data_IF_840901508609
#
_entry.id   IF_840901508609
#
_cell.length_a   1.000
_cell.length_b   1.000
_cell.length_c   1.000
_cell.angle_alpha   90.00
_cell.angle_beta   90.00
_cell.angle_gamma   90.00
#
_symmetry.space_group_name_H-M   'P 1'
#
loop_
_entity.id
_entity.type
_entity.pdbx_description
1 polymer ?
#
# COMPACT_ATOMS: atom_id res chain seq x y z
N UNK A 1 -5.63 4.62 -0.83
CA UNK A 1 -4.90 5.59 -1.53
C UNK A 1 -3.20 5.56 -1.53
N UNK A 2 -2.32 5.98 -2.18
CA UNK A 2 -0.70 6.49 -2.07
C UNK A 2 -0.40 7.34 -1.36
N UNK A 3 -0.17 7.32 0.69
CA UNK A 3 0.15 8.00 1.46
C UNK A 3 0.91 9.45 0.97
N UNK A 4 0.89 10.89 1.69
CA UNK A 4 1.75 11.54 0.98
C UNK A 4 3.37 11.58 1.63
N UNK A 5 3.86 11.44 1.29
CA UNK A 5 5.46 10.87 1.57
C UNK A 5 5.96 9.60 0.75
N UNK A 6 5.20 9.14 0.58
CA UNK A 6 5.20 7.49 0.09
C UNK A 6 6.25 7.79 -0.91
N UNK A 7 7.42 6.39 -0.72
CA UNK A 7 8.78 6.61 -1.86
C UNK A 7 8.30 4.53 -2.02
N UNK A 8 8.41 4.23 -3.28
CA UNK A 8 8.64 3.32 -3.62
C UNK A 8 8.18 2.40 -4.50
N UNK A 9 7.98 0.99 -5.39
CA UNK A 9 7.27 0.40 -5.97
C UNK A 9 5.96 0.14 -5.41
N UNK A 10 4.72 0.41 -6.25
CA UNK A 10 2.98 -0.12 -5.86
C UNK A 10 2.56 -1.48 -5.44
N UNK A 11 3.02 -2.33 -4.86
CA UNK A 11 1.94 -3.07 -4.93
C UNK A 11 0.59 -3.22 -5.29
N UNK A 12 0.67 -4.09 -6.42
CA UNK A 12 -1.08 -4.66 -6.71
C UNK A 12 -1.34 -5.93 -6.18
N UNK A 13 -2.60 -5.94 -5.97
CA UNK A 13 -3.37 -7.12 -5.81
C UNK A 13 -4.62 -7.25 -7.02
N UNK A 14 -3.92 -8.74 -7.43
CA UNK A 14 -4.52 -8.94 -8.88
C UNK A 14 -5.52 -10.04 -8.59
N UNK A 15 -6.71 -10.11 -8.81
CA UNK A 15 -7.64 -10.97 -8.91
C UNK A 15 -8.48 -11.66 -10.52
N UNK A 16 -8.34 -12.40 -11.07
CA UNK A 16 -9.13 -13.19 -11.79
C UNK A 16 -10.47 -13.40 -11.17
N UNK A 17 -11.65 -12.45 -11.80
CA UNK A 17 -13.24 -12.68 -11.69
C UNK A 17 -13.75 -13.70 -12.82
N UNK A 18 -12.79 -14.07 -14.09
CA UNK A 18 -13.35 -14.21 -14.96
C UNK A 18 -13.35 -15.87 -14.78
N UNK A 19 -13.99 -16.60 -15.70
CA UNK A 19 -14.07 -18.40 -15.48
C UNK A 19 -12.79 -18.65 -16.57
N UNK A 20 -12.29 -17.58 -17.37
CA UNK A 20 -10.91 -18.41 -18.35
C UNK A 20 -9.47 -17.83 -17.42
N UNK A 21 -8.65 -18.28 -17.53
CA UNK A 21 -6.96 -17.65 -17.57
C UNK A 21 -6.70 -16.61 -17.86
N UNK A 22 -6.56 -15.68 -17.36
CA UNK A 22 -5.74 -14.28 -18.10
C UNK A 22 -4.20 -14.18 -17.98
N UNK A 23 -3.77 -14.28 -18.95
CA UNK A 23 -2.24 -13.91 -18.98
C UNK A 23 -1.33 -12.56 -18.48
N UNK A 24 -0.91 -12.27 -17.79
CA UNK A 24 -0.04 -10.75 -17.70
C UNK A 24 1.08 -11.33 -17.59
N UNK A 25 1.72 -9.51 -18.59
CA UNK A 25 2.62 -9.65 -19.15
C UNK A 25 3.99 -8.66 -18.06
N UNK A 26 4.86 -9.12 -17.99
CA UNK A 26 5.79 -7.66 -17.29
C UNK A 26 6.11 -7.12 -18.63
N UNK A 27 5.74 -5.22 -18.37
CA UNK A 27 5.39 -4.27 -19.08
C UNK A 27 4.39 -3.70 -19.71
N UNK A 28 3.63 -4.55 -19.28
CA UNK A 28 1.69 -4.44 -19.77
C UNK A 28 1.68 -3.05 -18.75
N UNK A 29 0.43 -2.36 -19.42
CA UNK A 29 -0.58 -1.40 -18.72
C UNK A 29 -1.45 -1.96 -17.49
N UNK A 30 -1.13 -2.14 -16.53
CA UNK A 30 -2.24 -2.39 -15.76
C UNK A 30 -3.06 -1.96 -14.69
N UNK A 31 -2.64 -0.30 -15.02
CA UNK A 31 -3.49 0.52 -13.86
C UNK A 31 -2.69 2.02 -14.45
N UNK A 32 -3.71 3.10 -13.71
CA UNK A 32 -3.52 4.64 -13.64
C UNK A 32 -3.23 4.80 -12.30
N UNK A 33 -2.52 6.55 -12.44
CA UNK A 33 -2.69 7.23 -10.98
C UNK A 33 -3.21 7.98 -10.99
N UNK A 34 -4.23 8.84 -10.12
CA UNK A 34 -4.75 9.85 -9.88
C UNK A 34 -4.31 10.74 -8.75
N UNK A 35 -4.09 11.74 -8.79
CA UNK A 35 -3.27 12.65 -7.59
C UNK A 35 -4.58 13.42 -7.79
N UNK A 36 -4.33 13.40 -5.83
CA UNK A 36 -5.22 14.48 -5.38
C UNK A 36 -4.81 15.62 -4.44
N UNK A 37 -4.39 16.61 -4.71
CA UNK A 37 -4.30 17.27 -3.65
C UNK A 37 -5.15 17.39 -2.27
N UNK A 38 -3.87 17.95 -1.17
CA UNK A 38 -4.28 17.66 0.24
C UNK A 38 -4.50 19.49 0.13
N UNK A 39 -5.58 19.72 1.55
CA UNK A 39 -5.80 21.25 2.01
C UNK A 39 -4.70 21.59 2.76
N UNK A 40 -3.45 20.83 2.99
CA UNK A 40 -2.29 21.00 3.81
C UNK A 40 -1.12 20.23 3.49
N UNK A 41 0.10 20.57 4.01
CA UNK A 41 1.26 19.66 3.45
C UNK A 41 0.40 18.79 4.61
N UNK A 42 0.83 17.01 4.51
CA UNK A 42 0.66 16.27 6.07
C UNK A 42 1.81 16.43 7.25
N UNK A 43 1.35 16.51 8.11
CA UNK A 43 1.94 16.94 9.41
C UNK A 43 3.15 15.89 9.63
N UNK A 44 2.69 14.17 9.28
CA UNK A 44 3.04 13.05 9.72
C UNK A 44 3.63 12.59 8.26
N UNK A 45 3.82 12.76 7.38
CA UNK A 45 3.94 11.95 6.26
C UNK A 45 4.39 10.45 6.08
N UNK A 46 3.81 9.76 5.10
CA UNK A 46 4.47 8.26 5.11
C UNK A 46 6.09 7.60 5.10
N UNK A 47 5.97 6.99 6.00
CA UNK A 47 7.46 7.04 6.60
C UNK A 47 8.03 7.88 7.83
N UNK A 48 7.61 8.65 8.18
CA UNK A 48 7.87 9.30 9.52
C UNK A 48 7.90 8.41 10.45
N UNK A 49 8.43 8.47 11.79
CA UNK A 49 8.56 7.45 12.76
C UNK A 49 7.10 7.60 13.51
N UNK A 50 6.19 9.02 13.69
CA UNK A 50 5.04 9.19 14.44
C UNK A 50 4.20 8.10 13.63
N UNK A 51 4.22 8.07 12.41
CA UNK A 51 2.84 7.14 11.57
C UNK A 51 3.35 5.68 11.50
N UNK A 52 4.89 5.11 12.40
CA UNK A 52 5.14 3.54 12.10
C UNK A 52 4.61 2.76 10.85
N UNK A 53 5.06 3.80 9.29
CA UNK A 53 4.80 3.14 7.71
C UNK A 53 5.43 1.89 7.79
N UNK A 54 4.93 0.77 6.87
CA UNK A 54 5.41 -0.45 7.13
C UNK A 54 6.18 -0.70 6.15
N UNK A 55 6.23 0.32 4.56
CA UNK A 55 6.60 -0.30 3.26
C UNK A 55 7.21 1.00 2.63
N UNK A 56 7.93 1.40 3.46
CA UNK A 56 8.63 2.72 2.99
C UNK A 56 9.85 2.14 1.93
N UNK A 57 10.00 2.95 0.86
CA UNK A 57 11.05 2.36 0.14
C UNK A 57 10.97 1.09 -0.45
N UNK A 58 10.08 0.31 -0.29
CA UNK A 58 9.98 -1.31 -1.49
C UNK A 58 10.02 -1.04 -2.73
N UNK A 59 11.00 -1.91 -2.82
CA UNK A 59 11.33 -2.86 -4.83
C UNK A 59 10.71 -3.70 -5.26
N UNK A 60 9.25 -3.96 -4.74
CA UNK A 60 8.70 -5.26 -4.91
C UNK A 60 7.65 -5.64 -4.12
N UNK A 61 6.60 -6.61 -4.25
CA UNK A 61 5.12 -6.86 -4.11
C UNK A 61 5.77 -7.46 -2.23
N UNK A 62 6.65 -6.36 -1.18
CA UNK A 62 6.88 -6.99 0.14
C UNK A 62 5.60 -7.48 0.49
N UNK A 63 5.61 -8.97 1.20
CA UNK A 63 4.51 -9.53 2.20
C UNK A 63 4.30 -8.71 3.15
N UNK A 64 2.74 -9.08 3.58
CA UNK A 64 2.49 -8.43 4.57
C UNK A 64 3.29 -8.16 6.12
N UNK A 65 3.43 -7.05 6.95
CA UNK A 65 4.00 -6.83 8.22
C UNK A 65 2.46 -6.23 9.08
N UNK A 66 1.42 -6.59 8.65
CA UNK A 66 0.33 -6.55 9.24
C UNK A 66 0.24 -7.27 11.10
N UNK A 67 1.24 -7.95 11.49
CA UNK A 67 1.90 -8.57 12.48
C UNK A 67 2.66 -7.91 13.18
N UNK A 68 3.30 -6.35 13.16
CA UNK A 68 4.26 -5.25 13.16
C UNK A 68 2.95 -4.16 14.02
N UNK A 69 3.16 -4.24 15.38
CA UNK A 69 2.61 -3.35 16.33
C UNK A 69 0.94 -3.83 15.96
N UNK A 70 0.96 -4.90 15.93
CA UNK A 70 -0.26 -5.44 15.88
C UNK A 70 -1.28 -5.45 17.20
N UNK A 71 -2.31 -5.19 17.22
CA UNK A 71 -2.86 -4.82 18.73
C UNK A 71 -4.32 -5.33 18.78
N UNK A 72 -4.43 -6.43 19.59
CA UNK A 72 -5.80 -6.97 19.55
C UNK A 72 -6.41 -6.39 21.43
N UNK A 73 -7.70 -5.45 20.75
CA UNK A 73 -8.45 -5.50 22.25
C UNK A 73 -8.87 -6.01 22.98
N UNK A 74 -9.04 -6.17 24.24
CA UNK A 74 -9.32 -7.04 25.26
C UNK A 74 -10.78 -7.00 24.94
N UNK A 75 -11.11 -8.24 25.01
CA UNK A 75 -12.71 -8.44 25.19
C UNK A 75 -13.20 -8.58 26.49
N UNK A 76 -14.18 -7.39 26.83
CA UNK A 76 -14.70 -7.34 28.01
C UNK A 76 -15.51 -9.04 28.07
N UNK A 77 -15.22 -9.15 29.81
CA UNK A 77 -16.14 -10.18 30.26
C UNK A 77 -17.39 -9.82 30.64
#
# INVERSE_FOLDING_TARGET
FIDPGFNGYITLELSNVSPLPVKLWPGMKIGQICFFELSSPAEHPYGSQALGSHYQGQRGPTPSRSYQNFYKAPFAE
#
